data_IF_081049419733
#
_entry.id   IF_081049419733
#
_cell.length_a   1.000
_cell.length_b   1.000
_cell.length_c   1.000
_cell.angle_alpha   90.00
_cell.angle_beta   90.00
_cell.angle_gamma   90.00
#
_symmetry.space_group_name_H-M   'P 1'
#
loop_
_entity.id
_entity.type
_entity.pdbx_description
1 polymer ?
#
# COMPACT_ATOMS: atom_id res chain seq x y z
N UNK A 1 -45.74 42.27 -3.25
CA UNK A 1 -46.83 40.75 -4.13
C UNK A 1 -46.24 40.14 -5.06
N UNK A 2 -46.11 39.27 -5.47
CA UNK A 2 -45.57 37.59 -4.41
C UNK A 2 -44.35 37.38 -5.07
N UNK A 3 -44.11 35.89 -5.11
CA UNK A 3 -43.99 35.85 -3.98
C UNK A 3 -42.70 35.25 -3.18
N UNK A 4 -41.97 34.50 -2.50
CA UNK A 4 -40.67 33.49 -1.96
C UNK A 4 -40.17 32.80 -2.82
N UNK A 5 -39.17 32.87 -3.79
CA UNK A 5 -38.17 31.78 -3.82
C UNK A 5 -37.00 31.35 -3.15
N UNK A 6 -37.66 29.73 -1.86
CA UNK A 6 -37.17 29.40 -0.95
C UNK A 6 -35.27 29.00 -1.57
N UNK A 7 -34.80 29.38 -1.50
CA UNK A 7 -33.16 28.79 -1.36
C UNK A 7 -32.95 27.69 -0.95
N UNK A 8 -33.59 26.69 -1.55
CA UNK A 8 -32.87 25.20 -1.40
C UNK A 8 -31.47 25.19 -2.02
N UNK A 9 -30.71 25.64 -1.23
CA UNK A 9 -29.17 25.14 -1.34
C UNK A 9 -28.96 23.78 -1.11
N UNK A 10 -29.32 23.07 -1.81
CA UNK A 10 -28.72 21.70 -1.51
C UNK A 10 -27.10 21.20 -1.36
N UNK A 11 -26.93 20.91 -0.24
CA UNK A 11 -25.45 20.54 0.08
C UNK A 11 -25.09 19.19 -1.05
N UNK A 12 -24.42 19.64 -1.85
CA UNK A 12 -23.95 18.19 -2.86
C UNK A 12 -22.54 17.76 -2.21
N UNK A 13 -21.95 16.70 -2.48
CA UNK A 13 -20.52 16.62 -2.42
C UNK A 13 -20.39 15.44 -3.63
N UNK A 14 -19.34 15.31 -3.78
CA UNK A 14 -18.27 14.37 -4.79
C UNK A 14 -17.29 13.35 -3.73
N UNK A 15 -16.92 12.78 -4.07
CA UNK A 15 -16.35 11.93 -3.76
C UNK A 15 -15.35 11.37 -4.88
N UNK A 16 -13.68 11.17 -4.59
CA UNK A 16 -12.85 10.71 -5.35
C UNK A 16 -12.04 9.74 -4.38
N UNK A 17 -12.39 7.91 -5.14
CA UNK A 17 -11.63 6.80 -4.34
C UNK A 17 -9.94 7.20 -4.83
N UNK A 18 -8.94 7.31 -4.09
CA UNK A 18 -7.65 6.92 -4.77
C UNK A 18 -6.71 5.94 -4.08
N UNK A 19 -6.46 5.22 -5.13
CA UNK A 19 -5.36 3.78 -4.83
C UNK A 19 -3.66 4.55 -5.35
N UNK A 20 -3.15 4.80 -3.71
CA UNK A 20 -1.62 4.64 -3.95
C UNK A 20 -0.78 3.50 -3.55
N UNK A 21 0.35 2.93 -4.42
CA UNK A 21 0.25 1.51 -4.21
C UNK A 21 1.47 1.45 -2.61
N UNK A 22 1.59 2.27 -2.31
CA UNK A 22 2.39 1.92 -1.18
C UNK A 22 2.03 2.94 0.16
N UNK A 23 0.56 3.37 0.05
CA UNK A 23 0.38 4.33 1.10
C UNK A 23 -0.98 3.79 1.25
N UNK A 24 -1.76 2.68 0.85
CA UNK A 24 -3.26 2.11 0.85
C UNK A 24 -4.27 3.07 0.06
N UNK A 25 -5.53 2.84 0.50
CA UNK A 25 -6.82 3.87 0.08
C UNK A 25 -6.86 4.94 1.23
N UNK A 26 -6.82 5.99 0.50
CA UNK A 26 -7.72 7.20 0.82
C UNK A 26 -8.45 8.09 -0.49
N UNK A 27 -9.09 9.20 -0.48
CA UNK A 27 -10.19 9.56 -0.58
C UNK A 27 -10.06 11.44 -0.68
N UNK A 28 -10.68 11.90 -1.68
CA UNK A 28 -10.64 13.27 -1.63
C UNK A 28 -12.18 13.46 -1.67
N UNK A 29 -12.81 14.52 -0.89
CA UNK A 29 -14.24 14.99 -1.14
C UNK A 29 -14.31 16.59 -1.10
N UNK A 30 -15.06 16.51 -2.41
CA UNK A 30 -15.28 18.20 -2.35
C UNK A 30 -16.63 18.08 -1.88
N UNK A 31 -17.34 19.41 -1.10
CA UNK A 31 -18.75 19.40 -0.48
C UNK A 31 -18.86 20.82 -0.46
N UNK A 32 -20.24 21.32 -1.17
CA UNK A 32 -20.89 22.28 -1.29
C UNK A 32 -22.20 22.81 -1.78
N UNK A 33 -22.55 23.72 -1.86
CA UNK A 33 -23.99 24.36 -1.61
C UNK A 33 -23.53 24.50 -3.56
N UNK A 34 -23.84 24.02 -4.16
CA UNK A 34 -23.47 23.74 -5.87
C UNK A 34 -24.38 22.61 -6.33
N UNK A 35 -24.69 22.63 -7.54
CA UNK A 35 -25.63 21.67 -8.19
C UNK A 35 -24.42 20.69 -8.30
N UNK A 36 -24.93 19.40 -9.14
CA UNK A 36 -24.37 18.24 -9.05
C UNK A 36 -22.96 18.80 -10.14
N UNK A 37 -21.71 18.05 -10.09
CA UNK A 37 -20.31 17.79 -11.21
C UNK A 37 -20.95 17.35 -12.17
N UNK A 38 -20.86 17.73 -13.53
CA UNK A 38 -21.10 17.06 -15.15
C UNK A 38 -19.89 16.15 -14.79
N UNK A 39 -19.66 15.17 -15.69
CA UNK A 39 -18.84 14.24 -16.31
C UNK A 39 -17.46 14.57 -16.48
N UNK A 40 -17.41 15.92 -17.64
CA UNK A 40 -16.27 16.36 -18.02
C UNK A 40 -15.15 16.85 -16.51
N UNK A 41 -16.08 17.51 -15.55
CA UNK A 41 -15.78 18.34 -14.54
C UNK A 41 -15.60 17.19 -13.42
N UNK A 42 -15.87 15.75 -13.21
CA UNK A 42 -15.81 14.66 -12.37
C UNK A 42 -14.17 14.30 -12.80
N UNK A 43 -14.05 14.19 -14.04
CA UNK A 43 -12.55 13.50 -14.54
C UNK A 43 -11.77 14.84 -14.48
N UNK A 44 -12.28 16.25 -14.80
CA UNK A 44 -10.82 17.03 -14.02
C UNK A 44 -10.71 17.30 -12.68
N UNK A 45 -12.19 16.91 -11.97
CA UNK A 45 -11.28 17.39 -10.36
C UNK A 45 -10.65 16.09 -10.03
N UNK A 46 -10.75 14.81 -10.66
CA UNK A 46 -10.03 13.37 -10.23
C UNK A 46 -8.56 13.62 -10.54
N UNK A 47 -7.98 13.92 -11.34
CA UNK A 47 -6.70 14.43 -11.93
C UNK A 47 -5.87 15.26 -11.00
N UNK A 48 -6.86 16.40 -10.69
CA UNK A 48 -6.53 17.10 -9.65
C UNK A 48 -6.24 16.42 -8.33
N UNK A 49 -7.44 15.52 -7.65
CA UNK A 49 -7.26 14.79 -6.53
C UNK A 49 -6.10 14.17 -6.33
N UNK A 50 -6.07 13.50 -7.23
CA UNK A 50 -4.99 12.02 -7.31
C UNK A 50 -3.36 13.22 -7.55
N UNK A 51 -3.10 13.97 -8.06
CA UNK A 51 -2.23 14.83 -7.54
C UNK A 51 -1.92 15.62 -6.17
N UNK A 52 -2.90 16.04 -5.52
CA UNK A 52 -2.80 16.42 -4.44
C UNK A 52 -2.56 15.85 -3.39
N UNK A 53 -3.42 13.86 -3.47
CA UNK A 53 -2.91 13.03 -2.61
C UNK A 53 -1.80 12.78 -2.89
N UNK A 54 -0.83 12.43 -3.92
CA UNK A 54 0.16 12.07 -4.28
C UNK A 54 1.30 12.94 -3.52
N UNK A 55 0.89 14.36 -3.47
CA UNK A 55 1.68 15.27 -2.59
C UNK A 55 1.35 15.08 -1.41
N UNK A 56 0.37 15.22 -0.57
CA UNK A 56 -0.18 14.96 0.58
C UNK A 56 0.28 14.00 1.82
N UNK A 57 0.61 12.45 0.64
CA UNK A 57 1.03 11.28 1.30
C UNK A 57 2.56 11.70 1.35
N UNK A 58 3.30 12.41 0.39
CA UNK A 58 4.76 12.67 1.01
C UNK A 58 4.93 13.61 1.86
N UNK A 59 3.83 14.48 2.32
CA UNK A 59 4.30 15.01 3.86
C UNK A 59 3.28 14.36 5.04
N UNK A 60 1.80 13.10 5.02
CA UNK A 60 1.38 12.98 5.52
C UNK A 60 1.06 11.54 6.30
N UNK A 61 2.44 10.81 5.58
CA UNK A 61 2.79 9.37 5.85
C UNK A 61 3.84 9.20 6.73
N UNK A 62 3.09 9.47 8.44
CA UNK A 62 3.70 8.63 9.73
C UNK A 62 4.66 7.76 9.48
N UNK A 63 6.37 8.24 9.82
CA UNK A 63 7.57 7.12 9.93
C UNK A 63 6.72 6.45 9.13
N UNK A 64 7.31 6.16 7.74
CA UNK A 64 7.15 4.60 6.89
C UNK A 64 8.68 4.25 7.57
N UNK A 65 8.92 3.35 8.60
CA UNK A 65 10.29 2.94 8.96
C UNK A 65 10.90 1.98 8.12
N UNK A 66 11.96 2.42 7.31
CA UNK A 66 12.11 2.04 6.20
C UNK A 66 12.30 0.31 6.66
N UNK A 67 11.72 -0.38 6.09
CA UNK A 67 11.76 -1.74 6.09
C UNK A 67 13.41 -2.29 6.41
N UNK A 68 13.48 -3.42 7.47
CA UNK A 68 14.63 -3.08 8.15
C UNK A 68 15.31 -4.03 7.35
N UNK A 69 16.46 -3.79 6.66
CA UNK A 69 17.40 -4.16 5.46
C UNK A 69 17.77 -5.34 5.96
N UNK A 70 16.99 -6.26 4.89
CA UNK A 70 17.48 -7.52 4.68
C UNK A 70 19.00 -8.25 3.64
N UNK A 71 19.51 -8.82 4.09
CA UNK A 71 20.88 -9.16 3.59
C UNK A 71 20.22 -9.65 1.89
N UNK A 72 21.37 -9.30 1.52
CA UNK A 72 21.27 -10.09 -0.15
C UNK A 72 20.88 -11.78 0.26
N UNK A 73 21.22 -12.36 0.98
CA UNK A 73 20.92 -14.29 1.42
C UNK A 73 19.76 -13.96 2.02
N UNK A 74 18.98 -13.11 2.85
CA UNK A 74 17.75 -13.49 3.12
C UNK A 74 16.75 -12.88 1.87
N UNK A 75 17.23 -12.26 0.87
CA UNK A 75 16.20 -12.18 0.04
C UNK A 75 16.07 -13.19 -0.59
N UNK A 76 17.21 -13.64 -1.38
CA UNK A 76 17.33 -14.80 -1.86
C UNK A 76 16.49 -15.64 -1.49
N UNK A 77 16.90 -16.30 -0.19
CA UNK A 77 15.98 -17.52 1.35
C UNK A 77 14.68 -17.23 0.77
N UNK A 78 14.13 -15.51 0.99
CA UNK A 78 12.72 -15.45 1.11
C UNK A 78 12.33 -15.53 -0.34
N UNK A 79 12.54 -15.32 -1.80
CA UNK A 79 12.10 -15.29 -3.01
C UNK A 79 11.86 -17.04 -3.28
N UNK A 80 13.06 -17.49 -3.47
CA UNK A 80 12.57 -19.07 -3.02
C UNK A 80 11.58 -20.01 -2.47
N UNK A 81 11.21 -19.45 -1.13
CA UNK A 81 10.31 -19.60 -0.50
C UNK A 81 8.92 -19.11 -0.45
N UNK A 82 8.85 -17.73 -1.51
CA UNK A 82 7.92 -17.05 -1.94
C UNK A 82 7.21 -18.27 -3.40
N UNK A 83 8.62 -18.50 -3.72
CA UNK A 83 7.82 -19.26 -5.41
C UNK A 83 7.55 -20.64 -5.01
N UNK A 84 6.94 -20.87 -3.42
CA UNK A 84 6.75 -22.00 -2.85
C UNK A 84 8.09 -23.26 -2.66
N UNK A 85 9.33 -22.99 -2.50
CA UNK A 85 10.14 -24.21 -2.00
C UNK A 85 10.34 -24.27 -0.53
N UNK A 86 10.44 -25.48 -0.25
CA UNK A 86 11.02 -25.87 1.21
C UNK A 86 12.13 -25.64 1.39
N UNK A 87 11.86 -25.88 2.91
CA UNK A 87 13.84 -25.59 3.37
C UNK A 87 14.91 -25.82 2.82
N UNK A 88 14.41 -27.54 2.67
CA UNK A 88 15.25 -28.39 2.12
C UNK A 88 15.83 -27.74 0.57
N UNK A 89 14.51 -27.90 -0.52
CA UNK A 89 14.80 -27.53 -1.31
C UNK A 89 15.59 -26.05 -1.45
N UNK A 90 15.37 -25.06 -1.25
CA UNK A 90 16.09 -23.97 -0.67
C UNK A 90 17.69 -24.02 -0.40
N UNK A 91 17.61 -24.42 0.51
CA UNK A 91 18.90 -25.65 0.65
C UNK A 91 19.68 -25.52 -0.37
N UNK A 92 19.42 -26.76 -0.74
CA UNK A 92 19.96 -27.39 -2.09
C UNK A 92 20.15 -26.52 -3.13
N UNK A 93 19.55 -25.71 -3.62
CA UNK A 93 19.48 -24.64 -4.50
C UNK A 93 20.03 -23.26 -3.97
N UNK A 94 20.44 -22.85 -3.16
CA UNK A 94 21.13 -22.29 -2.20
C UNK A 94 22.75 -22.56 -2.03
N UNK A 95 23.30 -24.11 -2.18
CA UNK A 95 24.32 -24.40 -1.53
C UNK A 95 24.43 -24.24 0.12
N UNK A 96 23.71 -24.61 0.66
CA UNK A 96 23.60 -24.26 2.25
C UNK A 96 22.81 -25.20 3.05
N UNK A 97 22.87 -25.22 4.52
CA UNK A 97 22.33 -26.43 5.19
C UNK A 97 21.16 -25.98 5.76
N UNK A 98 19.94 -26.91 5.34
CA UNK A 98 18.65 -26.37 5.97
C UNK A 98 18.36 -25.62 7.09
N UNK A 99 19.68 -25.98 8.07
CA UNK A 99 19.53 -25.48 9.61
C UNK A 99 19.86 -23.85 9.42
N UNK A 100 20.78 -23.71 8.54
CA UNK A 100 21.09 -22.44 7.53
C UNK A 100 19.91 -21.71 7.13
N UNK A 101 19.46 -22.33 6.50
CA UNK A 101 17.86 -21.64 5.83
C UNK A 101 16.61 -21.41 6.65
N UNK A 102 16.58 -22.31 7.86
CA UNK A 102 15.39 -22.13 9.17
C UNK A 102 16.39 -21.14 10.30
N UNK A 103 17.70 -20.64 10.10
CA UNK A 103 18.46 -19.37 10.74
C UNK A 103 18.09 -18.52 10.04
N UNK A 104 18.00 -18.42 8.71
CA UNK A 104 17.77 -17.51 7.99
C UNK A 104 16.44 -16.82 7.63
N UNK A 105 15.14 -17.72 7.91
CA UNK A 105 13.68 -17.26 7.89
C UNK A 105 13.17 -16.97 9.68
N UNK A 106 14.48 -17.21 10.68
CA UNK A 106 14.13 -16.84 12.03
C UNK A 106 14.69 -15.66 11.85
N UNK A 107 15.41 -15.23 11.24
CA UNK A 107 16.25 -13.86 11.19
C UNK A 107 15.06 -12.89 10.41
N UNK A 108 14.79 -13.36 9.41
CA UNK A 108 13.97 -12.43 7.94
C UNK A 108 12.55 -12.05 9.22
N UNK A 109 11.99 -13.30 9.99
CA UNK A 109 10.36 -13.16 10.68
C UNK A 109 10.77 -12.18 11.76
N UNK A 110 12.04 -12.04 12.63
CA UNK A 110 12.54 -11.27 13.38
C UNK A 110 12.42 -10.01 13.30
N UNK A 111 13.31 -9.53 12.03
CA UNK A 111 13.28 -8.49 11.03
C UNK A 111 12.04 -7.45 10.97
N UNK A 112 11.39 -8.38 9.95
CA UNK A 112 10.04 -8.42 9.42
C UNK A 112 8.59 -8.34 10.87
N UNK A 113 9.01 -8.54 11.61
CA UNK A 113 8.05 -8.54 12.54
C UNK A 113 6.46 -9.87 12.56
N UNK A 114 7.22 -10.84 11.58
CA UNK A 114 6.01 -11.75 11.35
C UNK A 114 5.98 -12.84 12.04
N UNK A 115 5.17 -13.53 12.51
CA UNK A 115 4.48 -14.67 13.34
C UNK A 115 4.88 -15.94 12.79
N UNK A 116 5.04 -16.15 11.01
CA UNK A 116 5.48 -17.09 10.55
C UNK A 116 6.34 -16.89 9.30
N UNK A 117 6.52 -17.64 8.75
CA UNK A 117 7.63 -17.76 7.44
C UNK A 117 6.37 -17.51 6.60
N UNK A 118 5.11 -17.38 6.11
CA UNK A 118 4.29 -16.73 5.33
C UNK A 118 3.79 -16.16 5.60
N UNK A 119 3.79 -15.38 6.64
CA UNK A 119 3.54 -13.85 7.38
C UNK A 119 4.72 -12.89 6.83
N UNK A 120 6.18 -13.45 6.97
CA UNK A 120 7.13 -12.71 6.32
C UNK A 120 6.74 -12.45 4.89
N UNK A 121 6.88 -13.75 4.04
CA UNK A 121 6.80 -13.40 2.60
C UNK A 121 5.41 -12.59 2.19
N UNK A 122 4.16 -12.49 2.76
CA UNK A 122 3.37 -11.30 3.02
C UNK A 122 3.81 -10.22 3.03
N UNK A 123 4.35 -9.99 4.11
CA UNK A 123 4.79 -8.66 4.58
C UNK A 123 5.89 -8.33 3.87
N UNK A 124 7.27 -9.10 2.81
CA UNK A 124 8.04 -8.94 2.06
C UNK A 124 7.12 -8.54 0.33
N UNK A 125 5.97 -9.00 0.39
CA UNK A 125 5.44 -8.30 -1.10
C UNK A 125 4.62 -6.86 -0.74
N UNK A 126 4.29 -7.07 0.06
CA UNK A 126 3.84 -5.40 0.81
C UNK A 126 4.40 -4.23 0.70
N UNK A 127 5.95 -4.75 1.26
CA UNK A 127 6.84 -3.98 1.47
C UNK A 127 7.56 -3.10 0.33
N UNK A 128 7.48 -4.16 -1.20
CA UNK A 128 8.43 -3.77 -2.23
C UNK A 128 9.62 -4.62 -2.42
N UNK A 129 9.77 -5.77 -1.28
CA UNK A 129 11.09 -6.35 -1.31
C UNK A 129 11.14 -7.85 -1.91
N UNK A 130 10.35 -8.37 -2.21
CA UNK A 130 10.14 -9.80 -3.34
C UNK A 130 8.66 -9.09 -4.26
N UNK A 131 9.32 -9.98 -5.49
CA UNK A 131 8.26 -9.44 -6.43
C UNK A 131 7.73 -11.24 -7.07
#
# INVERSE_FOLDING_TARGET
MSQAGSKNRVLAGTYFPLFHAQAGRGAVGFSGFRPPCCLSEQVSLSWICRRIFDKALKFGTGSQIPPPPLTKREIECLSWIAAGKTSYETAQILNLSEHTINHYLLAICNKLGAANRIHAVTKAFRLGIID
#
